data_IF_319552966920
#
_entry.id   IF_319552966920
#
_cell.length_a   1.000
_cell.length_b   1.000
_cell.length_c   1.000
_cell.angle_alpha   90.00
_cell.angle_beta   90.00
_cell.angle_gamma   90.00
#
_symmetry.space_group_name_H-M   'P 1'
#
loop_
_entity.id
_entity.type
_entity.pdbx_description
1 polymer ?
#
# COMPACT_ATOMS: atom_id res chain seq x y z
N UNK A 1 16.39 -22.53 -17.61
CA UNK A 1 17.08 -22.05 -16.49
C UNK A 1 17.27 -23.60 -16.08
N UNK A 2 18.12 -24.41 -15.83
CA UNK A 2 18.64 -25.73 -15.83
C UNK A 2 18.66 -25.45 -14.08
N UNK A 3 17.80 -25.45 -13.34
CA UNK A 3 17.55 -25.65 -11.89
C UNK A 3 18.54 -26.65 -10.85
N UNK A 4 19.05 -27.26 -11.79
CA UNK A 4 20.30 -28.35 -10.58
C UNK A 4 21.12 -27.65 -9.89
N UNK A 5 20.84 -26.48 -10.17
CA UNK A 5 21.88 -25.65 -9.26
C UNK A 5 21.52 -24.69 -7.99
N UNK A 6 19.84 -25.30 -7.45
CA UNK A 6 19.70 -25.00 -6.26
C UNK A 6 20.88 -26.06 -5.57
N UNK A 7 21.84 -26.15 -5.48
CA UNK A 7 22.99 -26.89 -5.31
C UNK A 7 22.85 -27.34 -3.98
N UNK A 8 23.61 -28.38 -3.46
CA UNK A 8 24.25 -28.83 -2.29
C UNK A 8 24.78 -27.43 -1.56
N UNK A 9 25.81 -26.66 -2.50
CA UNK A 9 26.62 -25.88 -2.06
C UNK A 9 25.62 -24.55 -1.57
N UNK A 10 24.23 -24.37 -2.29
CA UNK A 10 23.23 -23.22 -1.78
C UNK A 10 22.73 -23.46 -0.78
N UNK A 11 22.40 -24.73 -0.63
CA UNK A 11 21.55 -24.80 0.74
C UNK A 11 23.07 -25.13 2.03
N UNK A 12 24.16 -25.58 1.93
CA UNK A 12 25.54 -25.33 2.74
C UNK A 12 25.81 -24.18 3.08
N UNK A 13 25.52 -23.23 1.95
CA UNK A 13 26.12 -21.89 2.15
C UNK A 13 24.67 -20.97 3.26
N UNK A 14 23.40 -21.35 2.74
CA UNK A 14 22.70 -20.82 3.69
C UNK A 14 22.44 -21.74 4.99
N UNK A 15 22.84 -22.41 5.62
CA UNK A 15 23.36 -22.94 6.93
C UNK A 15 24.81 -22.89 7.31
N UNK A 16 25.55 -22.52 6.37
CA UNK A 16 26.65 -21.81 6.82
C UNK A 16 26.87 -20.34 7.19
N UNK A 17 26.20 -19.94 7.07
CA UNK A 17 26.24 -19.00 7.18
C UNK A 17 24.73 -18.29 8.14
N UNK A 18 23.88 -19.39 8.53
CA UNK A 18 23.05 -19.52 9.51
C UNK A 18 21.70 -18.15 9.43
N UNK A 19 21.48 -17.98 8.17
CA UNK A 19 20.81 -17.11 7.58
C UNK A 19 19.28 -17.85 7.97
N UNK A 20 18.25 -17.43 8.70
CA UNK A 20 17.26 -17.48 9.64
C UNK A 20 15.88 -17.49 8.83
N UNK A 21 16.16 -16.25 8.27
CA UNK A 21 14.78 -15.73 7.88
C UNK A 21 15.43 -14.86 5.97
N UNK A 22 14.66 -15.79 5.04
CA UNK A 22 14.15 -15.03 3.79
C UNK A 22 13.29 -14.53 3.50
N UNK A 23 13.21 -13.54 2.35
CA UNK A 23 12.11 -12.77 2.03
C UNK A 23 12.03 -12.94 0.69
N UNK A 24 10.54 -13.19 0.02
CA UNK A 24 10.55 -13.27 -1.42
C UNK A 24 10.03 -11.80 -1.96
N UNK A 25 10.58 -10.72 -2.71
CA UNK A 25 10.03 -10.22 -2.93
C UNK A 25 10.05 -10.54 -4.68
N UNK A 26 8.51 -10.32 -5.33
CA UNK A 26 7.84 -10.73 -6.31
C UNK A 26 7.29 -9.81 -7.63
N UNK A 27 8.30 -9.77 -8.72
CA UNK A 27 7.83 -8.76 -8.80
C UNK A 27 7.07 -9.14 -10.72
N UNK A 28 5.90 -9.09 -11.14
CA UNK A 28 4.55 -9.57 -12.16
C UNK A 28 4.77 -8.34 -12.81
N UNK A 29 5.42 -7.56 -13.37
CA UNK A 29 5.22 -6.14 -14.05
C UNK A 29 6.42 -6.31 -15.22
N UNK A 30 6.65 -5.39 -16.17
CA UNK A 30 7.03 -5.42 -17.25
C UNK A 30 8.51 -5.85 -16.97
N UNK A 31 9.18 -6.07 -16.32
CA UNK A 31 10.10 -7.15 -16.32
C UNK A 31 10.45 -7.81 -14.85
N UNK A 32 9.97 -8.86 -15.30
CA UNK A 32 9.31 -10.28 -13.99
C UNK A 32 10.50 -10.58 -13.73
N UNK A 33 10.80 -10.11 -12.67
CA UNK A 33 11.69 -10.56 -11.40
C UNK A 33 11.58 -11.46 -10.49
N UNK A 34 12.44 -12.33 -9.33
CA UNK A 34 12.37 -12.87 -7.77
C UNK A 34 13.75 -11.83 -7.29
N UNK A 35 13.36 -11.58 -6.33
CA UNK A 35 14.84 -11.11 -5.31
C UNK A 35 14.20 -11.63 -3.98
N UNK A 36 15.58 -12.48 -3.81
CA UNK A 36 15.57 -12.59 -2.45
C UNK A 36 16.65 -11.82 -1.28
N UNK A 37 16.21 -11.55 -0.26
CA UNK A 37 16.73 -10.67 0.79
C UNK A 37 16.90 -11.54 2.31
N UNK A 38 17.58 -10.92 2.72
CA UNK A 38 17.74 -11.29 4.67
C UNK A 38 17.40 -10.32 4.70
N UNK A 39 16.66 -9.87 5.70
CA UNK A 39 16.10 -8.52 6.63
C UNK A 39 17.52 -8.04 6.90
N UNK A 40 17.84 -7.19 6.57
CA UNK A 40 19.03 -6.20 6.81
C UNK A 40 20.11 -6.29 5.41
N UNK A 41 20.05 -5.23 5.18
CA UNK A 41 20.97 -4.63 3.92
C UNK A 41 21.62 -4.54 2.44
N UNK A 42 21.42 -6.12 2.37
CA UNK A 42 22.01 -6.57 1.08
C UNK A 42 20.76 -7.20 0.02
N UNK A 43 20.84 -6.31 -1.31
CA UNK A 43 20.45 -6.57 -2.28
C UNK A 43 20.93 -7.89 -2.94
N UNK A 44 20.22 -8.85 -3.09
CA UNK A 44 20.88 -10.08 -4.13
C UNK A 44 19.75 -10.53 -4.91
N UNK A 45 20.02 -10.01 -5.93
CA UNK A 45 19.69 -10.58 -7.43
C UNK A 45 19.70 -12.06 -7.53
N UNK A 46 18.66 -12.32 -8.69
CA UNK A 46 18.77 -13.86 -9.34
C UNK A 46 18.79 -13.68 -11.00
N UNK A 47 19.90 -13.65 -11.47
CA UNK A 47 19.88 -13.18 -13.33
C UNK A 47 20.02 -14.66 -13.65
N UNK A 48 19.87 -14.31 -14.86
CA UNK A 48 19.64 -15.97 -15.74
C UNK A 48 21.04 -16.25 -16.55
N UNK A 49 21.49 -15.78 -16.06
CA UNK A 49 23.24 -15.72 -16.60
C UNK A 49 24.22 -15.66 -16.02
N UNK A 50 24.55 -16.18 -14.92
CA UNK A 50 26.36 -15.93 -14.57
C UNK A 50 26.05 -17.23 -12.96
N UNK A 51 27.28 -17.53 -12.93
CA UNK A 51 27.76 -18.75 -12.07
C UNK A 51 27.49 -18.21 -11.00
N UNK A 52 27.68 -18.97 -9.78
CA UNK A 52 27.62 -18.14 -8.31
C UNK A 52 29.77 -18.02 -8.31
N UNK A 53 29.61 -16.89 -9.45
CA UNK A 53 31.14 -15.92 -8.79
C UNK A 53 30.42 -14.59 -7.77
N UNK A 54 30.07 -14.61 -6.00
CA UNK A 54 29.67 -13.80 -5.43
C UNK A 54 31.75 -13.34 -4.82
N UNK A 55 32.01 -11.51 -5.59
CA UNK A 55 32.86 -11.10 -5.09
C UNK A 55 33.02 -9.27 -5.16
N UNK A 56 31.79 -8.91 -5.15
CA UNK A 56 31.46 -7.82 -5.07
C UNK A 56 30.14 -7.32 -4.77
N UNK A 57 29.77 -6.04 -3.99
CA UNK A 57 28.59 -5.61 -3.82
C UNK A 57 28.53 -4.52 -4.80
N UNK A 58 27.67 -4.80 -5.84
CA UNK A 58 27.30 -3.57 -6.85
C UNK A 58 25.63 -4.06 -7.13
N UNK A 59 24.87 -3.44 -7.07
CA UNK A 59 23.34 -3.81 -7.54
C UNK A 59 23.29 -3.78 -8.96
N UNK A 60 23.36 -4.82 -9.52
CA UNK A 60 23.48 -4.71 -10.92
C UNK A 60 21.56 -5.15 -11.00
N UNK A 61 20.99 -4.21 -11.19
CA UNK A 61 19.84 -3.95 -12.05
C UNK A 61 20.02 -4.71 -13.08
N UNK A 62 19.68 -6.35 -13.29
CA UNK A 62 19.56 -6.71 -14.97
C UNK A 62 18.09 -6.91 -15.59
N UNK A 63 17.92 -6.56 -15.84
CA UNK A 63 16.71 -6.67 -16.88
C UNK A 63 16.62 -7.99 -17.14
N UNK A 64 15.78 -8.57 -16.74
CA UNK A 64 15.56 -10.10 -16.86
C UNK A 64 14.88 -10.46 -18.37
N UNK A 65 15.24 -11.38 -19.06
CA UNK A 65 14.72 -11.46 -21.01
C UNK A 65 13.97 -10.94 -21.18
N UNK A 66 13.11 -10.19 -21.85
CA UNK A 66 12.02 -10.11 -22.29
C UNK A 66 10.95 -10.88 -22.97
N UNK A 67 11.64 -11.84 -22.54
CA UNK A 67 11.09 -13.44 -22.98
C UNK A 67 10.37 -14.23 -21.47
N UNK A 68 10.78 -14.31 -20.59
CA UNK A 68 10.40 -14.49 -19.18
C UNK A 68 8.78 -14.40 -19.44
N UNK A 69 7.91 -15.91 -19.80
CA UNK A 69 6.41 -15.92 -19.34
C UNK A 69 6.93 -16.06 -17.90
N UNK A 70 5.12 -15.73 -17.47
CA UNK A 70 5.11 -15.58 -16.12
C UNK A 70 5.27 -16.96 -15.26
N UNK A 71 4.35 -17.92 -16.33
CA UNK A 71 4.90 -19.49 -15.67
C UNK A 71 6.06 -19.83 -14.87
N UNK A 72 7.20 -19.14 -15.91
CA UNK A 72 8.49 -19.43 -15.04
C UNK A 72 8.96 -18.87 -14.53
N UNK A 73 8.07 -17.76 -14.08
CA UNK A 73 8.75 -17.03 -12.64
C UNK A 73 7.86 -17.73 -11.48
N UNK A 74 7.24 -17.80 -11.79
CA UNK A 74 5.96 -18.18 -10.74
C UNK A 74 6.22 -19.88 -10.56
N UNK A 75 7.27 -20.74 -11.22
CA UNK A 75 7.85 -21.85 -11.22
C UNK A 75 9.02 -21.85 -10.34
N UNK A 76 9.51 -20.50 -10.90
CA UNK A 76 10.96 -20.49 -9.93
C UNK A 76 10.45 -19.81 -8.68
N UNK A 77 9.87 -19.00 -8.03
CA UNK A 77 9.00 -18.88 -6.90
C UNK A 77 8.71 -20.23 -5.60
N UNK A 78 7.83 -21.52 -6.62
CA UNK A 78 7.62 -22.10 -5.98
C UNK A 78 8.53 -23.09 -5.65
N UNK A 79 9.44 -23.08 -6.58
CA UNK A 79 11.19 -23.83 -6.21
C UNK A 79 11.65 -23.33 -5.07
N UNK A 80 12.17 -21.85 -5.11
CA UNK A 80 12.39 -20.81 -3.81
C UNK A 80 12.29 -21.06 -2.60
N UNK A 81 10.63 -20.99 -2.81
CA UNK A 81 9.76 -21.42 -0.89
C UNK A 81 10.21 -22.96 -1.10
N UNK A 82 10.11 -24.01 -1.48
CA UNK A 82 10.24 -25.37 -1.30
C UNK A 82 11.75 -25.52 -0.76
N UNK A 83 12.78 -25.19 -1.59
CA UNK A 83 13.85 -25.06 -0.93
C UNK A 83 14.54 -24.63 0.37
N UNK A 84 14.11 -23.01 0.24
CA UNK A 84 14.20 -21.97 1.50
C UNK A 84 13.35 -21.88 2.39
N UNK A 85 12.12 -22.22 2.05
CA UNK A 85 10.84 -22.26 2.99
C UNK A 85 10.69 -20.45 2.97
N UNK A 86 11.07 -19.71 2.06
CA UNK A 86 10.90 -18.06 1.87
C UNK A 86 9.71 -17.69 1.96
N UNK A 87 9.23 -16.85 2.78
CA UNK A 87 7.98 -16.30 2.45
C UNK A 87 7.86 -15.09 1.24
N UNK A 88 6.37 -14.56 1.16
CA UNK A 88 6.65 -13.86 0.12
C UNK A 88 6.24 -12.48 1.01
N UNK A 89 7.45 -11.63 1.04
CA UNK A 89 6.91 -10.15 1.80
C UNK A 89 6.25 -9.52 0.58
N UNK A 90 6.54 -9.40 0.12
CA UNK A 90 5.72 -8.48 -1.01
C UNK A 90 5.79 -9.07 -2.88
N UNK A 91 4.62 -8.50 -3.27
CA UNK A 91 3.87 -8.79 -4.18
C UNK A 91 3.47 -6.96 -5.02
N UNK A 92 4.42 -7.45 -6.59
CA UNK A 92 4.12 -6.26 -7.07
C UNK A 92 3.48 -6.70 -9.16
N UNK A 93 2.09 -6.32 -9.03
CA UNK A 93 1.36 -7.20 -10.13
C UNK A 93 0.94 -5.69 -11.32
N UNK A 94 1.04 -6.21 -12.48
CA UNK A 94 1.05 -5.00 -13.51
C UNK A 94 -0.12 -6.14 -14.30
N UNK A 95 -1.74 -6.07 -14.22
CA UNK A 95 -2.96 -6.67 -14.12
C UNK A 95 -2.64 -6.26 -16.13
N UNK A 96 -2.17 -5.29 -16.85
CA UNK A 96 -2.14 -4.77 -18.02
C UNK A 96 -1.00 -6.10 -18.93
N UNK A 97 -2.24 -6.56 -19.79
CA UNK A 97 -1.63 -7.76 -20.70
C UNK A 97 -2.03 -9.00 -19.68
N UNK A 98 -1.89 -8.78 -18.40
CA UNK A 98 -1.77 -10.67 -17.82
C UNK A 98 -3.29 -10.93 -17.26
N UNK A 99 -4.51 -10.04 -17.85
CA UNK A 99 -5.63 -10.93 -17.54
C UNK A 99 -6.11 -12.10 -17.16
N UNK A 100 -5.94 -12.65 -18.70
CA UNK A 100 -6.23 -14.02 -19.22
C UNK A 100 -5.59 -15.24 -18.20
N UNK A 101 -4.26 -14.41 -17.13
CA UNK A 101 -3.22 -15.64 -16.55
C UNK A 101 -3.52 -15.23 -14.77
N UNK A 102 -4.50 -13.41 -14.46
CA UNK A 102 -4.38 -13.45 -13.46
C UNK A 102 -5.15 -14.60 -12.64
N UNK A 103 -5.85 -15.38 -12.90
CA UNK A 103 -6.10 -16.79 -12.17
C UNK A 103 -5.14 -17.69 -11.70
N UNK A 104 -4.74 -17.82 -13.07
CA UNK A 104 -3.47 -18.82 -12.78
C UNK A 104 -2.32 -18.70 -11.71
N UNK A 105 -1.71 -17.34 -12.10
CA UNK A 105 -0.86 -16.25 -11.09
C UNK A 105 -1.66 -16.41 -9.65
N UNK A 106 -2.63 -15.88 -9.23
CA UNK A 106 -3.46 -15.87 -8.07
C UNK A 106 -3.26 -17.39 -7.65
N UNK A 107 -3.70 -18.27 -8.13
CA UNK A 107 -4.16 -19.69 -7.44
C UNK A 107 -2.58 -20.23 -7.09
N UNK A 108 -1.58 -20.01 -8.30
CA UNK A 108 -0.10 -20.44 -7.77
C UNK A 108 0.58 -19.92 -6.51
N UNK A 109 0.24 -18.58 -6.47
CA UNK A 109 1.06 -17.70 -4.97
C UNK A 109 -0.32 -18.57 -3.87
N UNK A 110 -1.20 -18.33 -3.91
CA UNK A 110 -2.34 -19.09 -2.74
C UNK A 110 -1.81 -20.20 -2.29
N UNK A 111 -1.14 -21.23 -3.18
CA UNK A 111 -0.49 -22.44 -2.96
C UNK A 111 0.77 -22.31 -2.30
N UNK A 112 1.42 -21.01 -2.29
CA UNK A 112 2.13 -20.83 -1.43
C UNK A 112 2.21 -20.03 -0.26
N UNK A 113 1.14 -18.84 -0.02
CA UNK A 113 0.90 -17.95 1.35
C UNK A 113 -0.47 -17.29 1.07
N UNK A 114 -1.24 -17.50 2.05
CA UNK A 114 -2.69 -16.64 1.68
C UNK A 114 -2.91 -15.32 2.26
N UNK A 115 -1.81 -15.16 3.37
CA UNK A 115 -1.22 -13.69 3.87
C UNK A 115 0.00 -13.06 3.28
N UNK A 116 0.08 -11.76 2.77
CA UNK A 116 1.25 -11.25 2.02
C UNK A 116 1.50 -10.18 2.97
N UNK A 117 2.40 -9.64 2.99
CA UNK A 117 2.62 -8.03 3.77
C UNK A 117 2.60 -7.07 3.13
N UNK A 118 3.11 -6.84 1.90
CA UNK A 118 2.34 -6.08 1.16
C UNK A 118 2.26 -5.80 -0.45
N UNK A 119 1.10 -5.11 -1.03
CA UNK A 119 0.92 -5.07 -2.62
C UNK A 119 0.58 -3.98 -2.85
N UNK A 120 2.02 -4.14 -4.29
CA UNK A 120 1.58 -2.82 -5.09
C UNK A 120 1.32 -3.18 -6.72
N UNK A 121 -0.19 -2.93 -7.16
CA UNK A 121 -0.54 -3.01 -8.36
C UNK A 121 -0.14 -1.66 -8.69
N UNK A 122 0.27 -2.00 -10.22
CA UNK A 122 -0.05 -0.84 -11.01
C UNK A 122 0.00 -1.02 -12.76
N UNK A 123 -0.62 -0.03 -13.36
CA UNK A 123 -0.92 -0.35 -14.30
C UNK A 123 -1.71 1.50 -14.83
N UNK A 124 -1.85 1.13 -16.47
CA UNK A 124 -2.58 2.09 -16.86
C UNK A 124 -3.89 1.87 -16.71
N UNK A 125 -4.68 0.82 -17.74
CA UNK A 125 -6.33 0.03 -17.25
C UNK A 125 -5.69 -1.25 -16.98
N UNK A 126 -6.92 -1.66 -16.05
CA UNK A 126 -7.79 -2.96 -15.82
C UNK A 126 -9.01 -3.11 -15.78
N UNK A 127 -9.37 -4.02 -16.02
CA UNK A 127 -11.01 -4.27 -15.79
C UNK A 127 -11.17 -4.90 -13.99
N UNK A 128 -12.15 -4.79 -13.47
CA UNK A 128 -13.30 -4.47 -12.52
C UNK A 128 -12.58 -6.41 -11.75
N UNK A 129 -12.95 -6.77 -12.68
CA UNK A 129 -13.01 -8.15 -12.10
C UNK A 129 -11.54 -8.54 -11.92
N UNK A 130 -10.32 -8.34 -12.65
CA UNK A 130 -9.35 -8.72 -12.57
C UNK A 130 -8.84 -7.50 -11.03
N UNK A 131 -9.08 -6.36 -10.72
CA UNK A 131 -8.58 -6.00 -9.68
C UNK A 131 -9.52 -6.71 -8.37
N UNK A 132 -10.43 -6.97 -8.59
CA UNK A 132 -11.66 -7.34 -7.01
C UNK A 132 -10.81 -8.66 -7.08
N UNK A 133 -10.26 -9.47 -8.24
CA UNK A 133 -9.67 -10.95 -8.01
C UNK A 133 -8.50 -10.68 -7.04
N UNK A 134 -7.16 -10.01 -7.32
CA UNK A 134 -6.29 -9.76 -6.85
C UNK A 134 -6.46 -9.15 -5.03
N UNK A 135 -7.33 -8.18 -5.10
CA UNK A 135 -7.65 -7.54 -3.83
C UNK A 135 -8.37 -8.65 -2.92
N UNK A 136 -8.99 -9.40 -3.48
CA UNK A 136 -10.14 -10.32 -2.41
C UNK A 136 -9.36 -11.97 -2.04
N UNK A 137 -8.37 -12.17 -3.39
CA UNK A 137 -8.19 -13.75 -3.37
C UNK A 137 -6.81 -13.43 -1.87
N UNK A 138 -5.93 -12.04 -1.35
CA UNK A 138 -5.00 -12.46 -0.35
C UNK A 138 -5.72 -11.48 0.78
N UNK A 139 -4.74 -11.94 1.83
CA UNK A 139 -4.74 -10.98 2.73
C UNK A 139 -3.80 -10.06 3.24
N UNK A 140 -3.99 -8.82 2.50
CA UNK A 140 -2.51 -7.97 2.36
C UNK A 140 -2.85 -7.11 4.02
N UNK A 141 -1.27 -6.34 4.55
CA UNK A 141 -1.38 -5.82 5.56
C UNK A 141 -1.46 -4.28 4.90
N UNK A 142 -0.81 -4.20 3.60
CA UNK A 142 -0.59 -3.30 3.12
C UNK A 142 -0.50 -3.08 1.56
N UNK A 143 -1.59 -2.22 1.01
CA UNK A 143 -1.88 -2.09 -0.28
C UNK A 143 -1.56 -0.68 -1.10
N UNK A 144 -0.93 -1.10 -2.07
CA UNK A 144 -0.56 0.57 -3.02
C UNK A 144 -1.17 0.07 -4.19
N UNK A 145 -2.42 1.06 -4.82
CA UNK A 145 -3.11 0.67 -6.14
C UNK A 145 -2.56 2.14 -6.69
N UNK A 146 -1.58 1.77 -8.13
CA UNK A 146 -1.30 2.81 -8.94
C UNK A 146 -2.24 2.23 -10.25
N UNK A 147 -2.97 2.11 -10.65
CA UNK A 147 -4.19 2.05 -11.78
C UNK A 147 -4.44 3.28 -11.92
N UNK A 148 -4.05 3.96 -13.52
CA UNK A 148 -4.38 5.42 -13.60
C UNK A 148 -6.05 5.00 -14.01
N UNK A 149 -6.71 4.50 -14.67
CA UNK A 149 -8.22 4.35 -15.22
C UNK A 149 -8.89 2.60 -14.85
N UNK A 150 -9.86 3.28 -14.51
CA UNK A 150 -10.67 1.51 -15.19
C UNK A 150 -11.55 2.13 -16.17
N UNK A 151 -11.93 0.95 -16.68
CA UNK A 151 -12.18 0.39 -17.96
C UNK A 151 -13.84 0.95 -17.96
N UNK A 152 -14.52 0.81 -16.46
CA UNK A 152 -16.17 0.60 -16.04
C UNK A 152 -16.21 1.69 -14.90
N UNK A 153 -17.47 1.55 -14.09
CA UNK A 153 -17.39 2.57 -12.87
C UNK A 153 -17.48 1.18 -11.72
N UNK A 154 -15.92 1.31 -11.34
CA UNK A 154 -15.67 0.85 -10.19
C UNK A 154 -16.15 0.75 -8.46
N UNK A 155 -16.64 -0.32 -8.20
CA UNK A 155 -17.06 -0.34 -6.96
C UNK A 155 -17.03 -1.80 -5.52
N UNK A 156 -16.09 -1.33 -4.66
CA UNK A 156 -16.27 -2.52 -4.16
C UNK A 156 -16.83 -1.97 -2.54
N UNK A 157 -16.77 -3.01 -1.50
CA UNK A 157 -17.16 -2.71 -0.34
C UNK A 157 -15.47 -1.86 -0.05
N UNK A 158 -15.49 -1.54 1.63
CA UNK A 158 -14.19 -1.33 2.16
C UNK A 158 -12.84 -2.03 1.73
N UNK A 159 -11.80 -2.09 1.87
CA UNK A 159 -10.81 -2.87 1.22
C UNK A 159 -9.91 -2.88 3.02
N UNK A 160 -9.93 -4.81 3.24
CA UNK A 160 -9.75 -5.22 4.23
C UNK A 160 -8.19 -5.22 4.63
N UNK A 161 -7.50 -4.20 4.81
CA UNK A 161 -6.10 -4.28 4.81
C UNK A 161 -5.43 -3.32 6.43
N UNK A 162 -4.32 -2.73 6.81
CA UNK A 162 -4.25 -2.24 7.54
C UNK A 162 -3.59 -0.86 7.43
N UNK A 163 -2.80 -0.79 5.90
CA UNK A 163 -2.26 0.37 5.06
C UNK A 163 -3.03 0.06 3.77
N UNK A 164 -3.79 1.88 3.59
CA UNK A 164 -4.37 1.98 1.94
C UNK A 164 -3.55 2.91 1.33
N UNK A 165 -3.37 3.00 0.51
CA UNK A 165 -2.86 3.87 -0.50
C UNK A 165 -3.30 4.11 -2.12
N UNK A 166 -4.24 4.67 -2.57
CA UNK A 166 -4.68 4.47 -3.67
C UNK A 166 -4.15 5.58 -4.53
N UNK A 167 -3.69 5.98 -5.71
CA UNK A 167 -3.23 7.10 -6.45
C UNK A 167 -4.02 7.67 -7.60
N UNK A 168 -4.74 7.19 -8.09
CA UNK A 168 -5.88 7.64 -8.64
C UNK A 168 -7.72 7.15 -7.99
N UNK A 169 -7.68 7.15 -6.80
CA UNK A 169 -9.28 7.39 -6.16
C UNK A 169 -10.21 8.13 -6.21
N UNK A 170 -10.55 8.32 -7.25
CA UNK A 170 -11.42 9.16 -8.34
C UNK A 170 -12.82 8.06 -8.23
N UNK A 171 -12.88 6.80 -7.90
CA UNK A 171 -13.39 5.87 -7.60
C UNK A 171 -14.06 5.55 -6.29
N UNK A 172 -13.11 6.00 -5.45
CA UNK A 172 -13.31 5.64 -4.22
C UNK A 172 -14.19 6.90 -3.55
N UNK A 173 -15.31 6.67 -2.59
CA UNK A 173 -16.34 7.17 -2.14
C UNK A 173 -16.02 7.41 -0.56
N UNK A 174 -16.85 8.35 -0.16
CA UNK A 174 -16.76 7.90 1.23
C UNK A 174 -17.73 6.95 2.03
N UNK A 175 -18.40 6.65 1.33
CA UNK A 175 -18.72 5.20 1.95
C UNK A 175 -18.03 4.15 1.88
N UNK A 176 -17.17 3.68 0.98
CA UNK A 176 -15.77 2.85 1.21
C UNK A 176 -15.27 3.66 1.77
N UNK A 177 -14.75 4.88 2.25
CA UNK A 177 -13.64 5.14 3.19
C UNK A 177 -14.81 4.74 5.15
N UNK A 178 -15.36 4.66 5.18
CA UNK A 178 -16.45 4.62 6.18
C UNK A 178 -16.62 3.09 6.74
N UNK A 179 -16.36 2.10 5.08
CA UNK A 179 -16.55 0.53 5.74
C UNK A 179 -15.37 0.33 5.24
N UNK A 180 -13.90 0.87 5.71
CA UNK A 180 -12.90 0.49 6.03
C UNK A 180 -12.21 0.14 7.20
N UNK A 181 -13.45 -0.40 8.43
CA UNK A 181 -12.88 -0.52 9.40
C UNK A 181 -11.54 -0.91 10.60
N UNK A 182 -10.62 -1.74 9.19
CA UNK A 182 -9.50 -2.40 9.60
C UNK A 182 -8.62 -1.08 9.19
N UNK A 183 -8.18 -0.39 8.59
CA UNK A 183 -7.57 0.97 8.00
C UNK A 183 -7.10 1.56 9.18
N UNK A 184 -5.53 1.39 9.63
CA UNK A 184 -5.09 1.86 10.59
C UNK A 184 -4.48 3.30 9.70
N UNK A 185 -4.11 3.17 8.30
CA UNK A 185 -3.41 4.45 7.47
C UNK A 185 -4.19 4.63 5.68
N UNK A 186 -4.52 5.91 6.37
CA UNK A 186 -5.62 5.52 4.17
C UNK A 186 -4.63 6.91 3.76
N UNK A 187 -3.96 6.63 2.61
CA UNK A 187 -3.96 8.06 1.20
C UNK A 187 -4.41 8.01 0.28
N UNK A 188 -5.28 9.13 -0.09
CA UNK A 188 -6.10 8.99 -1.31
C UNK A 188 -5.24 10.54 -2.23
N UNK A 189 -5.31 9.74 -3.04
CA UNK A 189 -4.72 10.70 -4.36
C UNK A 189 -5.96 10.72 -5.47
N UNK A 190 -5.48 11.93 -5.48
CA UNK A 190 -6.31 12.61 -7.22
C UNK A 190 -8.21 11.63 -6.85
N UNK A 191 -8.18 12.73 -5.74
CA UNK A 191 -10.00 11.89 -5.21
C UNK A 191 -10.85 12.80 -5.72
N UNK A 192 -11.87 11.94 -6.25
CA UNK A 192 -13.68 12.65 -6.20
C UNK A 192 -13.88 13.70 -4.86
N UNK A 193 -13.15 13.53 -3.66
CA UNK A 193 -13.59 14.05 -2.35
C UNK A 193 -14.41 15.49 -2.27
N UNK A 194 -15.09 15.52 -1.86
CA UNK A 194 -15.93 17.19 -2.07
C UNK A 194 -15.88 17.53 -0.40
N UNK A 195 -16.61 18.72 -0.14
CA UNK A 195 -16.36 19.55 1.53
C UNK A 195 -17.73 18.74 1.72
N UNK A 196 -18.29 17.90 1.35
CA UNK A 196 -19.56 17.22 2.11
C UNK A 196 -19.26 15.70 2.35
N UNK A 197 -18.18 15.00 2.17
CA UNK A 197 -17.76 13.89 2.18
C UNK A 197 -16.75 14.05 3.53
N UNK A 198 -15.92 15.33 3.51
CA UNK A 198 -14.77 15.78 4.82
C UNK A 198 -15.95 15.51 5.50
N UNK A 199 -17.13 16.48 5.63
CA UNK A 199 -18.00 16.92 6.63
C UNK A 199 -18.55 15.62 7.27
N UNK A 200 -18.96 14.64 6.14
CA UNK A 200 -19.46 12.93 6.31
C UNK A 200 -18.62 12.36 7.09
N UNK A 201 -17.09 12.01 6.88
CA UNK A 201 -15.91 11.86 7.78
C UNK A 201 -15.92 11.90 9.18
N UNK A 202 -15.73 13.50 9.10
CA UNK A 202 -15.42 14.05 10.47
C UNK A 202 -16.24 13.67 11.37
N UNK A 203 -18.17 13.76 11.20
CA UNK A 203 -19.09 13.83 11.57
C UNK A 203 -19.02 12.09 12.29
N UNK A 204 -18.79 11.12 11.71
CA UNK A 204 -19.11 9.78 11.54
C UNK A 204 -17.50 9.53 12.75
N UNK A 205 -16.93 9.78 12.00
CA UNK A 205 -15.86 9.72 13.56
C UNK A 205 -15.92 9.70 14.51
N UNK A 206 -16.47 11.05 14.86
CA UNK A 206 -16.86 11.81 16.47
C UNK A 206 -16.98 11.08 17.01
N UNK A 207 -18.68 10.25 16.13
CA UNK A 207 -19.12 9.42 16.83
C UNK A 207 -18.95 8.04 16.88
N UNK A 208 -17.66 7.20 16.33
CA UNK A 208 -17.22 6.51 16.52
C UNK A 208 -16.78 5.63 15.06
N UNK A 209 -17.31 6.58 13.98
CA UNK A 209 -16.36 5.62 12.79
C UNK A 209 -15.06 5.28 12.74
N UNK A 210 -14.26 4.30 12.38
CA UNK A 210 -12.86 4.30 11.89
C UNK A 210 -12.19 3.96 12.91
N UNK A 211 -12.52 2.98 14.03
CA UNK A 211 -11.86 3.05 15.59
C UNK A 211 -10.17 2.93 15.68
N UNK A 212 -9.78 2.27 14.68
CA UNK A 212 -8.14 2.31 14.02
C UNK A 212 -7.95 2.93 13.51
N UNK A 213 -9.11 4.03 13.32
CA UNK A 213 -8.00 5.22 12.02
C UNK A 213 -7.18 6.11 13.03
N UNK A 214 -6.07 6.02 12.60
CA UNK A 214 -4.25 6.69 12.80
C UNK A 214 -4.04 7.83 11.89
N UNK A 215 -4.49 7.56 10.87
CA UNK A 215 -4.14 8.84 9.54
C UNK A 215 -5.07 8.57 8.51
N UNK A 216 -5.09 9.94 8.09
CA UNK A 216 -5.87 10.23 6.40
C UNK A 216 -5.45 11.07 5.79
N UNK A 217 -4.94 10.96 4.87
CA UNK A 217 -4.79 11.91 3.84
C UNK A 217 -5.22 11.84 2.42
N UNK A 218 -5.97 13.14 1.85
CA UNK A 218 -7.27 12.58 0.89
C UNK A 218 -6.19 14.09 0.11
N UNK A 219 -6.13 13.94 -1.28
CA UNK A 219 -5.99 14.86 -2.10
C UNK A 219 -6.92 14.98 -3.23
N UNK A 220 -7.36 16.11 -3.28
CA UNK A 220 -8.47 16.76 -4.12
C UNK A 220 -8.64 17.76 -4.58
N UNK A 221 -9.07 17.48 -6.16
CA UNK A 221 -8.86 18.50 -6.91
C UNK A 221 -10.29 19.78 -7.04
N UNK A 222 -11.03 19.64 -6.25
CA UNK A 222 -12.72 20.38 -5.83
C UNK A 222 -12.56 21.41 -5.11
N UNK A 223 -13.19 22.46 -5.51
CA UNK A 223 -13.11 23.42 -4.37
C UNK A 223 -13.49 23.07 -3.20
N UNK A 224 -12.85 23.61 -1.91
CA UNK A 224 -13.60 23.59 -0.73
C UNK A 224 -14.32 24.36 -0.22
N UNK A 225 -15.06 24.45 0.27
CA UNK A 225 -15.76 25.17 0.92
C UNK A 225 -15.87 25.01 2.98
N UNK A 226 -15.59 25.57 3.85
CA UNK A 226 -14.95 25.40 4.97
C UNK A 226 -16.31 25.93 5.84
N UNK A 227 -17.57 26.11 5.19
CA UNK A 227 -18.48 26.43 6.05
C UNK A 227 -19.44 25.33 5.90
N UNK A 228 -19.19 24.56 4.82
CA UNK A 228 -19.75 23.61 4.76
C UNK A 228 -19.27 22.13 5.28
N UNK A 229 -17.94 21.90 5.30
CA UNK A 229 -16.74 21.08 6.50
C UNK A 229 -17.21 20.83 7.25
N UNK A 230 -17.00 22.53 8.29
CA UNK A 230 -17.66 22.35 9.65
C UNK A 230 -19.00 22.31 9.74
N UNK A 231 -19.88 22.33 9.23
CA UNK A 231 -21.35 22.46 9.84
C UNK A 231 -21.80 21.24 10.49
N UNK A 232 -22.11 21.99 11.90
CA UNK A 232 -22.63 20.97 12.71
C UNK A 232 -21.53 20.19 13.39
N UNK A 233 -20.12 20.28 13.43
CA UNK A 233 -18.79 20.07 13.99
C UNK A 233 -18.54 20.94 15.10
N UNK A 234 -18.62 19.94 16.45
CA UNK A 234 -17.87 21.06 17.49
C UNK A 234 -16.40 20.44 17.53
N UNK A 235 -15.50 21.70 17.38
CA UNK A 235 -14.15 21.67 17.85
C UNK A 235 -13.96 22.04 18.62
N UNK A 236 -12.53 21.44 19.85
CA UNK A 236 -12.50 21.16 20.80
C UNK A 236 -11.91 22.75 21.55
N UNK A 237 -12.77 23.70 22.40
CA UNK A 237 -12.65 25.11 22.53
C UNK A 237 -11.06 25.00 23.54
N UNK A 238 -10.31 24.44 24.20
CA UNK A 238 -9.16 24.86 24.33
C UNK A 238 -8.67 23.39 23.46
N UNK A 239 -7.08 24.08 23.13
CA UNK A 239 -6.53 23.16 22.49
C UNK A 239 -4.74 23.77 22.45
N UNK A 240 -4.79 24.44 23.58
CA UNK A 240 -3.52 24.81 24.22
C UNK A 240 -2.85 23.44 24.73
N UNK A 241 -3.20 22.39 25.13
CA UNK A 241 -3.05 21.45 25.66
C UNK A 241 -2.71 20.03 24.39
N UNK A 242 -2.73 20.46 23.29
CA UNK A 242 -2.54 19.63 22.18
C UNK A 242 -1.91 20.23 21.31
N UNK A 243 -1.48 21.90 21.01
CA UNK A 243 -0.88 22.11 20.14
C UNK A 243 0.65 22.10 20.22
N UNK A 244 1.13 21.32 18.96
CA UNK A 244 2.62 20.91 18.85
C UNK A 244 2.68 19.54 19.45
N UNK A 245 1.41 18.50 19.70
CA UNK A 245 1.81 17.02 20.24
C UNK A 245 1.87 16.51 18.65
N UNK A 246 3.23 15.64 18.16
CA UNK A 246 3.33 14.61 17.19
C UNK A 246 2.25 13.71 16.77
N UNK A 247 1.89 13.57 15.96
CA UNK A 247 1.21 12.17 14.80
C UNK A 247 2.29 11.76 14.35
N UNK A 248 2.08 10.32 13.72
CA UNK A 248 2.40 9.19 13.24
C UNK A 248 1.64 9.55 11.58
N UNK A 249 2.71 9.73 11.05
CA UNK A 249 2.16 9.85 9.57
C UNK A 249 2.33 9.36 8.92
N UNK A 250 1.95 8.90 7.80
CA UNK A 250 1.48 8.38 7.06
C UNK A 250 2.98 6.85 6.42
N UNK A 251 4.06 7.27 6.34
CA UNK A 251 5.61 6.51 6.47
C UNK A 251 5.40 6.08 7.63
N UNK A 252 4.93 6.53 9.21
CA UNK A 252 5.30 6.19 10.43
C UNK A 252 6.53 6.65 11.27
N UNK A 253 6.55 7.88 10.39
CA UNK A 253 7.45 9.07 10.95
C UNK A 253 6.64 10.08 11.74
N UNK A 254 7.05 10.35 12.90
CA UNK A 254 6.50 11.78 13.51
C UNK A 254 6.08 12.73 12.71
N UNK A 255 5.59 13.78 12.80
CA UNK A 255 5.17 15.07 11.99
C UNK A 255 3.90 15.97 13.06
N UNK A 256 4.01 17.21 12.71
CA UNK A 256 3.00 17.94 13.02
C UNK A 256 2.13 18.61 12.10
N UNK A 257 0.92 18.25 12.57
CA UNK A 257 -0.21 19.31 11.87
C UNK A 257 0.11 20.49 12.58
N UNK A 258 0.66 21.41 11.54
CA UNK A 258 0.45 23.17 11.73
C UNK A 258 -0.89 23.74 11.87
N UNK A 259 -1.26 24.26 12.58
CA UNK A 259 -2.53 25.18 12.37
C UNK A 259 -3.73 24.08 11.98
N UNK A 260 -3.80 23.15 12.76
CA UNK A 260 -4.49 22.14 12.75
C UNK A 260 -6.30 22.61 13.28
N UNK A 261 -6.88 22.17 13.03
CA UNK A 261 -8.46 22.01 14.06
C UNK A 261 -8.09 21.02 14.93
N UNK A 262 -8.68 20.96 16.31
CA UNK A 262 -9.14 19.68 17.15
C UNK A 262 -10.47 18.89 17.52
N UNK A 263 -10.98 17.92 17.12
CA UNK A 263 -11.88 17.36 17.03
C UNK A 263 -11.79 16.17 18.26
N UNK A 264 -12.83 16.11 18.83
CA UNK A 264 -13.04 15.16 19.71
C UNK A 264 -13.88 13.93 19.62
N UNK A 265 -13.53 12.54 19.71
CA UNK A 265 -14.58 11.47 19.89
C UNK A 265 -15.29 11.38 20.80
N UNK A 266 -16.36 10.82 20.35
CA UNK A 266 -17.29 10.25 21.81
C UNK A 266 -16.23 9.39 22.98
N UNK A 267 -15.05 8.57 22.39
CA UNK A 267 -14.87 8.09 23.62
C UNK A 267 -13.68 8.89 24.21
N UNK A 268 -13.38 10.30 23.76
CA UNK A 268 -12.90 11.07 24.16
C UNK A 268 -11.75 11.32 23.92
N UNK A 269 -11.22 10.47 22.62
CA UNK A 269 -9.77 10.53 21.74
C UNK A 269 -10.14 11.80 20.81
N UNK A 270 -8.65 12.14 20.77
CA UNK A 270 -8.82 13.75 20.20
C UNK A 270 -7.89 13.41 18.75
N UNK A 271 -8.59 13.88 18.00
CA UNK A 271 -7.36 14.37 16.49
C UNK A 271 -7.83 15.74 15.85
N UNK A 272 -6.53 16.03 15.17
CA UNK A 272 -6.20 16.92 14.71
C UNK A 272 -6.93 16.78 12.84
N UNK A 273 -6.95 18.06 12.55
CA UNK A 273 -7.16 18.04 10.73
C UNK A 273 -6.84 19.32 10.41
N UNK A 274 -6.63 19.06 9.14
CA UNK A 274 -5.75 20.65 8.35
C UNK A 274 -6.49 20.64 6.80
N UNK A 275 -6.38 21.14 6.30
CA UNK A 275 -6.59 21.72 4.55
C UNK A 275 -5.00 22.25 4.18
N UNK A 276 -3.77 21.41 3.53
CA UNK A 276 -2.93 22.31 3.65
C UNK A 276 -3.10 22.67 1.86
N UNK A 277 -3.28 23.48 1.72
CA UNK A 277 -2.86 24.15 -0.31
C UNK A 277 -1.51 24.12 -0.42
N UNK A 278 -1.72 23.37 -1.94
CA UNK A 278 -0.30 22.66 -2.53
C UNK A 278 0.03 23.99 -3.54
N UNK A 279 0.63 24.85 -3.62
CA UNK A 279 1.58 26.13 -4.45
C UNK A 279 1.86 25.24 -5.78
N UNK A 280 1.64 24.41 -6.28
CA UNK A 280 2.07 24.00 -7.57
C UNK A 280 1.55 25.09 -8.64
N UNK A 281 2.18 25.72 -9.59
CA UNK A 281 1.94 26.40 -10.48
C UNK A 281 1.35 26.67 -11.36
N UNK A 282 -0.03 27.46 -11.27
CA UNK A 282 -1.02 27.84 -12.53
C UNK A 282 -2.14 27.39 -12.67
N UNK A 283 -2.29 26.13 -12.74
CA UNK A 283 -3.60 25.31 -13.16
C UNK A 283 -3.96 24.38 -12.00
N UNK A 284 -5.25 24.43 -11.52
CA UNK A 284 -6.20 23.63 -10.70
C UNK A 284 -5.95 24.21 -8.64
N UNK A 285 -7.23 23.82 -8.30
CA UNK A 285 -7.02 24.38 -6.58
C UNK A 285 -7.17 22.71 -6.43
N UNK A 286 -5.85 22.21 -5.85
CA UNK A 286 -5.44 21.14 -5.43
C UNK A 286 -4.93 21.47 -4.16
N UNK A 287 -6.04 20.75 -2.85
CA UNK A 287 -5.94 20.70 -1.91
C UNK A 287 -5.34 19.50 -0.98
N UNK A 288 -4.64 19.39 0.12
CA UNK A 288 -4.93 17.93 0.51
C UNK A 288 -5.70 18.18 2.18
N UNK A 289 -6.40 17.68 2.50
CA UNK A 289 -6.96 17.00 4.02
C UNK A 289 -5.91 16.01 4.39
N UNK A 290 -5.45 16.65 5.36
CA UNK A 290 -4.91 15.51 6.28
C UNK A 290 -5.67 15.86 7.99
N UNK A 291 -5.76 14.28 7.95
CA UNK A 291 -6.60 13.64 9.34
C UNK A 291 -5.49 12.90 10.43
N UNK A 292 -5.20 13.27 11.76
CA UNK A 292 -4.27 12.42 12.39
C UNK A 292 -5.44 12.29 14.11
N UNK A 293 -4.53 11.13 14.05
CA UNK A 293 -4.92 10.30 16.00
C UNK A 293 -3.79 11.10 16.61
N UNK A 294 -4.11 12.11 17.54
CA UNK A 294 -3.67 12.87 18.64
C UNK A 294 -2.88 11.66 19.57
N UNK A 295 -1.39 11.25 19.23
CA UNK A 295 -1.03 10.39 20.53
C UNK A 295 -1.24 10.91 22.05
N UNK A 296 -1.75 9.87 22.62
CA UNK A 296 -1.59 10.48 24.20
C UNK A 296 -0.92 9.76 24.95
N UNK A 297 0.44 10.65 25.81
CA UNK A 297 1.61 10.65 26.08
C UNK A 297 0.96 9.35 27.40
N UNK A 298 1.02 7.96 27.43
CA UNK A 298 0.92 6.71 28.45
C UNK A 298 2.02 7.51 29.74
#
# INVERSE_FOLDING_TARGET
>A
INLSQCSKKTKSLINAWNIRHLELHVNLCYDYFVRVSEFVTSHRYLTKSQQFQCNTASPVTQYLDKDLSVERVLTLIERINSVFKAEIKSLKITPNGLENQMRMIIDRILNIQKAIDSCEILGNDTSINTHHLILRSFKFREIIDRIHEYQEQFSMRGIPCEILSIEHSNWFQISQLLESRVCTKIQLKRSSFESGDFNEFLREWVVGALPNLLFLSIESNYKRDMDVVMEGLEVAPDTTEFQGRPHECFSGTEQHIINGQYIRRVDGTVATFHFRETPILALSNYFIFEFALLRVDN
#
